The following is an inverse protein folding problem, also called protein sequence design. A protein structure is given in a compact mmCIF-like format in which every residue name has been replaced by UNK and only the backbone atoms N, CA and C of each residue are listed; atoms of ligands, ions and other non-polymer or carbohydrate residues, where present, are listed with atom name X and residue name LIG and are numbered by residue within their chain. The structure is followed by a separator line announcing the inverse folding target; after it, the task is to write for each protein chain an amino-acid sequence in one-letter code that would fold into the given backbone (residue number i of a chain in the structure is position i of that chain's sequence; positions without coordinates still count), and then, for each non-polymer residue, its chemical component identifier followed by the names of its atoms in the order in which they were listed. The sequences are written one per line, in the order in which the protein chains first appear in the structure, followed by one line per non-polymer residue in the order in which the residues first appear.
data_IF_857588070547
#
_entry.id   IF_857588070547
#
_cell.length_a   1.000
_cell.length_b   1.000
_cell.length_c   1.000
_cell.angle_alpha   90.00
_cell.angle_beta   90.00
_cell.angle_gamma   90.00
#
_symmetry.space_group_name_H-M   'P 1'
#
loop_
_entity.id
_entity.type
_entity.pdbx_description
1 polymer ?
#
# COMPACT_ATOMS: atom_id res chain seq x y z
N UNK A 1 33.91 -2.89 16.32
CA UNK A 1 32.57 -2.41 16.52
C UNK A 1 31.90 -1.96 15.62
N UNK A 2 31.16 -3.02 14.87
CA UNK A 2 30.56 -2.78 13.90
C UNK A 2 29.43 -1.70 13.67
N UNK A 3 29.70 -0.61 13.61
CA UNK A 3 28.73 0.34 13.82
C UNK A 3 27.69 -0.03 12.54
N UNK A 4 27.23 -0.56 12.95
CA UNK A 4 25.17 -1.19 11.85
C UNK A 4 24.36 0.17 11.74
N UNK A 5 25.35 0.88 10.26
CA UNK A 5 24.13 1.90 10.11
C UNK A 5 22.86 1.76 10.15
N UNK A 6 22.19 2.20 10.70
CA UNK A 6 20.47 1.73 10.35
C UNK A 6 20.18 2.98 9.97
N UNK A 7 20.20 2.66 8.11
CA UNK A 7 19.71 3.76 7.85
C UNK A 7 18.22 3.31 7.84
N UNK A 8 17.97 4.84 8.25
CA UNK A 8 16.22 4.75 8.58
C UNK A 8 15.66 4.68 6.97
N UNK A 9 15.62 3.35 6.71
CA UNK A 9 14.67 3.28 5.42
C UNK A 9 13.38 3.22 6.18
N UNK A 10 12.72 4.38 5.34
CA UNK A 10 10.90 4.04 5.91
C UNK A 10 10.33 2.62 5.91
N UNK A 11 9.98 2.49 6.93
CA UNK A 11 8.91 1.33 7.20
C UNK A 11 7.72 1.71 7.13
N UNK A 12 6.86 1.28 5.83
CA UNK A 12 5.42 1.46 5.85
C UNK A 12 4.68 0.71 6.80
N UNK A 13 3.85 1.22 7.93
CA UNK A 13 3.16 0.03 8.61
C UNK A 13 1.78 0.32 8.25
N UNK A 14 0.90 -1.13 7.66
CA UNK A 14 -0.51 -0.86 7.30
C UNK A 14 -1.81 -0.60 8.87
N UNK A 15 -1.92 0.74 8.49
CA UNK A 15 -3.07 1.20 10.29
C UNK A 15 -4.57 0.53 9.39
N UNK A 16 -5.05 1.14 8.19
CA UNK A 16 -6.54 0.38 7.72
C UNK A 16 -6.50 0.22 6.45
N UNK A 17 -7.63 -0.39 5.65
CA UNK A 17 -7.89 -0.76 5.06
C UNK A 17 -8.79 -0.85 4.12
N UNK A 18 -9.56 0.15 3.41
CA UNK A 18 -10.82 0.69 2.89
C UNK A 18 -10.82 0.05 2.08
N UNK A 19 -12.44 -0.40 1.24
CA UNK A 19 -12.65 -0.67 -0.37
C UNK A 19 -12.96 0.78 -0.82
N UNK A 20 -12.42 0.91 -1.57
CA UNK A 20 -12.69 2.12 -2.83
C UNK A 20 -13.09 2.09 -3.70
N UNK A 21 -13.61 1.06 -4.73
CA UNK A 21 -14.11 0.24 -6.26
C UNK A 21 -13.38 -0.74 -6.17
N UNK A 22 -14.71 -1.68 -6.62
CA UNK A 22 -14.33 -2.82 -7.40
C UNK A 22 -14.96 -3.05 -8.75
N UNK A 23 -14.28 -3.71 -10.24
CA UNK A 23 -14.84 -4.03 -11.34
C UNK A 23 -15.08 -5.35 -11.09
N UNK A 24 -16.07 -5.72 -10.54
CA UNK A 24 -16.46 -7.33 -10.26
C UNK A 24 -16.37 -8.61 -11.66
N UNK A 25 -16.85 -7.78 -12.31
CA UNK A 25 -16.72 -8.49 -14.26
C UNK A 25 -15.49 -8.78 -14.70
N UNK A 26 -14.37 -8.16 -14.00
CA UNK A 26 -12.97 -8.05 -14.48
C UNK A 26 -11.97 -8.61 -13.53
N UNK A 27 -12.66 -8.66 -11.99
CA UNK A 27 -11.84 -9.18 -11.11
C UNK A 27 -11.17 -8.12 -10.46
N UNK A 28 -11.16 -7.09 -10.85
CA UNK A 28 -10.51 -5.58 -10.59
C UNK A 28 -10.67 -5.38 -8.98
N UNK A 29 -10.08 -4.77 -8.15
CA UNK A 29 -10.62 -4.05 -7.00
C UNK A 29 -9.29 -2.94 -6.76
N UNK A 30 -9.70 -1.89 -5.79
CA UNK A 30 -9.20 -0.69 -5.99
C UNK A 30 -9.44 -0.66 -4.21
N UNK A 31 -8.44 -0.32 -3.55
CA UNK A 31 -8.78 -0.76 -1.97
C UNK A 31 -7.79 0.83 -1.65
N UNK A 32 -8.07 1.50 -0.77
CA UNK A 32 -7.58 2.58 0.10
C UNK A 32 -6.62 1.88 1.41
N UNK A 33 -5.31 2.44 1.28
CA UNK A 33 -4.68 1.94 2.52
C UNK A 33 -4.02 3.11 2.96
N UNK A 34 -4.75 3.19 4.62
CA UNK A 34 -4.00 4.22 5.31
C UNK A 34 -3.17 3.29 5.77
N UNK A 35 -1.70 4.50 5.90
CA UNK A 35 -0.36 3.91 6.76
C UNK A 35 -0.22 4.66 8.17
N UNK A 36 0.22 4.32 9.08
CA UNK A 36 0.09 4.82 10.42
C UNK A 36 0.96 6.19 10.62
N UNK A 37 1.65 6.09 9.44
CA UNK A 37 2.64 7.96 9.38
C UNK A 37 1.58 8.63 9.00
N UNK A 38 0.06 8.85 8.70
CA UNK A 38 -1.06 9.41 8.12
C UNK A 38 -0.93 9.43 6.21
N UNK A 39 0.15 8.43 6.00
CA UNK A 39 0.63 8.42 4.17
C UNK A 39 -0.63 7.81 3.72
N UNK A 40 -1.70 7.89 2.94
CA UNK A 40 -2.63 7.14 1.89
C UNK A 40 -2.41 6.63 0.82
N UNK A 41 -2.77 4.90 0.30
CA UNK A 41 -1.95 4.92 -0.69
C UNK A 41 -3.27 3.40 -1.45
N UNK A 42 -3.26 4.32 -2.64
CA UNK A 42 -4.28 3.21 -3.51
C UNK A 42 -3.97 2.00 -4.13
N UNK A 43 -3.96 1.13 -3.35
CA UNK A 43 -3.97 -0.28 -3.87
C UNK A 43 -4.72 -1.02 -4.92
N UNK A 44 -4.49 -1.70 -6.44
CA UNK A 44 -5.34 -2.23 -6.87
C UNK A 44 -4.31 -3.73 -7.04
N UNK A 45 -5.62 -4.29 -6.71
CA UNK A 45 -5.92 -5.97 -6.65
C UNK A 45 -6.41 -6.56 -7.83
N UNK A 46 -5.86 -7.65 -8.27
CA UNK A 46 -6.83 -8.43 -9.40
C UNK A 46 -7.11 -9.58 -8.40
N UNK A 47 -8.39 -10.37 -8.68
CA UNK A 47 -8.79 -11.58 -8.09
C UNK A 47 -8.71 -12.66 -8.61
N UNK A 48 -8.05 -12.81 -10.01
CA UNK A 48 -8.20 -14.05 -10.53
C UNK A 48 -7.30 -14.16 -11.35
N UNK A 49 -6.08 -15.39 -10.72
CA UNK A 49 -6.54 -16.43 -10.42
C UNK A 49 -6.54 -16.68 -8.52
N UNK A 50 -5.72 -15.58 -8.23
CA UNK A 50 -5.98 -15.44 -6.66
C UNK A 50 -5.21 -13.87 -6.59
N UNK A 51 -5.51 -13.57 -5.06
CA UNK A 51 -5.14 -11.76 -5.30
C UNK A 51 -3.97 -11.95 -5.23
N UNK A 52 -3.58 -10.49 -6.24
CA UNK A 52 -3.00 -10.48 -6.73
C UNK A 52 -2.64 -8.54 -6.59
N UNK A 53 -1.55 -8.04 -5.78
CA UNK A 53 -1.28 -6.89 -6.08
C UNK A 53 -1.09 -6.51 -7.31
N UNK A 54 -1.30 -5.37 -8.18
CA UNK A 54 -1.22 -4.84 -9.48
C UNK A 54 -0.48 -4.06 -9.36
N UNK A 55 -0.74 -2.80 -8.64
CA UNK A 55 -0.45 -1.46 -8.71
C UNK A 55 -0.20 -0.98 -7.41
N UNK A 56 0.37 -0.14 -7.04
CA UNK A 56 0.08 1.25 -6.07
C UNK A 56 0.69 2.69 -5.92
N UNK A 57 -0.23 3.18 -5.39
CA UNK A 57 -0.26 4.82 -6.23
C UNK A 57 -0.53 5.60 -4.76
N UNK A 58 0.28 6.48 -4.29
CA UNK A 58 0.05 7.59 -3.51
C UNK A 58 -0.79 8.25 -3.89
N UNK A 59 -2.38 8.66 -3.02
CA UNK A 59 -2.43 9.79 -2.98
C UNK A 59 -1.92 10.93 -2.50
N UNK A 60 -1.87 11.80 -3.35
CA UNK A 60 -1.11 13.23 -3.11
C UNK A 60 -1.91 14.00 -2.04
N UNK A 61 -1.71 13.53 -0.74
CA UNK A 61 -2.88 14.06 0.25
C UNK A 61 -1.66 14.97 1.32
N UNK A 62 -0.46 14.11 1.08
CA UNK A 62 0.70 14.56 2.21
C UNK A 62 1.87 14.55 1.30
N UNK A 63 2.92 15.16 1.55
CA UNK A 63 4.43 14.74 0.94
C UNK A 63 4.81 13.71 0.86
N UNK A 64 5.11 12.99 -0.18
CA UNK A 64 6.11 11.56 0.15
C UNK A 64 6.80 11.99 1.56
N UNK A 65 6.62 10.54 2.31
CA UNK A 65 7.28 10.28 3.39
C UNK A 65 9.07 9.57 3.05
N UNK A 66 9.16 9.15 1.83
CA UNK A 66 10.26 9.14 1.28
C UNK A 66 11.19 9.89 1.17
N UNK A 67 10.99 10.75 -0.13
CA UNK A 67 11.32 11.75 -0.94
C UNK A 67 11.28 13.32 -1.19
N UNK A 68 9.67 13.36 -0.06
CA UNK A 68 9.51 14.82 0.30
C UNK A 68 8.98 15.63 -0.66
N UNK A 69 8.81 14.82 -2.03
CA UNK A 69 8.09 15.47 -3.23
C UNK A 69 6.44 15.64 -2.96
N UNK A 70 5.90 17.12 -3.49
CA UNK A 70 4.50 16.88 -3.52
C UNK A 70 3.77 16.36 -4.81
N UNK A 71 4.80 15.88 -5.71
CA UNK A 71 4.46 15.17 -7.46
C UNK A 71 4.26 14.13 -7.06
N UNK A 72 3.49 13.00 -9.02
CA UNK A 72 3.75 11.99 -8.88
C UNK A 72 5.58 11.14 -8.92
N UNK A 73 5.74 10.33 -7.65
CA UNK A 73 6.87 9.80 -7.38
C UNK A 73 6.43 8.40 -7.17
N UNK A 74 6.96 7.52 -7.22
CA UNK A 74 6.66 5.63 -7.78
C UNK A 74 7.65 5.41 -6.12
N UNK A 75 7.85 6.16 -5.38
CA UNK A 75 8.81 5.37 -3.76
C UNK A 75 8.04 4.73 -3.41
N UNK A 76 6.75 4.43 -3.66
CA UNK A 76 5.99 3.23 -2.75
C UNK A 76 5.65 2.18 -3.44
N UNK A 77 6.56 2.26 -5.01
CA UNK A 77 6.40 0.94 -5.92
C UNK A 77 7.15 0.01 -4.68
N UNK A 78 8.80 0.76 -4.39
CA UNK A 78 9.72 -0.36 -3.58
C UNK A 78 9.29 -1.03 -2.81
N UNK A 79 8.27 -0.40 -1.82
CA UNK A 79 7.49 -1.08 -0.83
C UNK A 79 6.33 -1.73 -0.87
N UNK A 80 5.68 -1.94 -2.22
CA UNK A 80 4.85 -2.53 -2.39
C UNK A 80 4.47 -4.09 -1.81
N UNK A 81 5.83 -4.61 -2.17
CA UNK A 81 5.68 -6.36 -1.44
C UNK A 81 5.57 -5.94 0.06
N UNK A 82 5.94 -5.12 0.54
CA UNK A 82 5.94 -4.99 2.03
C UNK A 82 3.91 -4.80 2.49
N UNK A 83 4.02 -3.96 1.82
CA UNK A 83 2.62 -3.71 2.29
C UNK A 83 1.55 -4.82 1.78
N UNK A 84 1.94 -5.38 0.61
CA UNK A 84 0.92 -6.65 -0.16
C UNK A 84 0.96 -7.38 1.10
N UNK A 85 2.24 -7.99 1.63
CA UNK A 85 2.31 -8.76 2.48
C UNK A 85 1.50 -8.34 4.32
N UNK A 86 1.82 -7.15 4.77
CA UNK A 86 0.57 -6.62 5.57
C UNK A 86 -0.62 -6.63 5.53
N UNK A 87 -1.08 -6.42 3.76
CA UNK A 87 -2.82 -6.77 3.65
C UNK A 87 -3.05 -7.97 3.79
N UNK A 88 -2.24 -9.00 3.24
CA UNK A 88 -1.93 -10.72 2.79
C UNK A 88 -2.34 -10.96 4.83
N UNK A 89 -1.32 -10.93 5.48
CA UNK A 89 -1.17 -11.33 6.81
C UNK A 89 -2.40 -11.07 8.08
N UNK A 90 -2.62 -9.46 7.23
CA UNK A 90 -3.72 -8.95 8.30
C UNK A 90 -5.09 -9.17 7.94
N UNK A 91 -5.66 -9.80 6.93
CA UNK A 91 -6.37 -10.19 6.38
C UNK A 91 -7.59 -9.31 5.97
N UNK A 92 -6.97 -7.92 5.57
CA UNK A 92 -7.76 -6.57 5.30
C UNK A 92 -8.00 -6.94 3.88
N UNK A 93 -7.96 -7.44 3.05
CA UNK A 93 -8.98 -7.59 1.58
C UNK A 93 -10.27 -8.37 2.80
N UNK A 94 -10.46 -9.03 3.23
CA UNK A 94 -11.52 -9.80 3.48
C UNK A 94 -12.42 -8.94 4.87
N UNK A 95 -11.72 -8.15 5.83
CA UNK A 95 -11.77 -7.48 6.67
C UNK A 95 -12.87 -6.04 5.43
N UNK A 96 -12.09 -5.81 4.77
CA UNK A 96 -12.85 -4.68 3.83
C UNK A 96 -13.91 -4.98 2.53
N UNK A 97 -14.21 -6.18 2.57
CA UNK A 97 -15.34 -6.89 1.71
C UNK A 97 -16.41 -6.98 2.79
N UNK A 98 -16.29 -7.87 3.75
CA UNK A 98 -17.13 -8.08 5.01
C UNK A 98 -18.11 -6.41 5.23
#
# INVERSE_FOLDING_TARGET
MIIRVITMSYRPNVENVTKAGSNDKEGLYEFIVKLADGTECRVFYHRFPEWRLTNISRLQKTPCPVCRKDFICKCMDSFAGDIGRQIEDGQWIDKALA
#
